data_IF_987985199883
#
_entry.id   IF_987985199883
#
_cell.length_a   1.000
_cell.length_b   1.000
_cell.length_c   1.000
_cell.angle_alpha   90.00
_cell.angle_beta   90.00
_cell.angle_gamma   90.00
#
_symmetry.space_group_name_H-M   'P 1'
#
loop_
_entity.id
_entity.type
_entity.pdbx_description
1 polymer ?
#
# COMPACT_ATOMS: atom_id res chain seq x y z
N UNK A 1 5.58 11.09 61.77
CA UNK A 1 4.65 10.87 61.15
C UNK A 1 4.46 12.05 59.81
N UNK A 2 5.40 12.24 58.82
CA UNK A 2 5.85 13.71 57.76
C UNK A 2 5.04 13.14 56.70
N UNK A 3 3.96 14.16 56.24
CA UNK A 3 3.22 13.81 54.88
C UNK A 3 4.24 14.70 54.20
N UNK A 4 4.67 13.81 53.08
CA UNK A 4 5.46 13.90 51.97
C UNK A 4 4.33 14.60 51.15
N UNK A 5 4.32 15.61 50.42
CA UNK A 5 3.79 16.43 49.13
C UNK A 5 4.29 16.03 48.25
N UNK A 6 3.12 15.56 47.49
CA UNK A 6 3.38 15.30 45.89
C UNK A 6 3.19 16.46 45.00
N UNK A 7 4.41 16.93 44.43
CA UNK A 7 4.66 17.44 43.43
C UNK A 7 3.92 17.33 42.30
N UNK A 8 2.74 17.53 42.27
CA UNK A 8 1.91 17.62 40.32
C UNK A 8 2.75 18.28 39.31
N UNK A 9 3.36 17.41 38.74
CA UNK A 9 3.75 18.68 37.53
C UNK A 9 2.66 19.08 36.64
N UNK A 10 3.12 20.55 37.11
CA UNK A 10 1.99 21.52 35.81
C UNK A 10 2.64 21.07 34.70
N UNK A 11 1.44 20.78 34.39
CA UNK A 11 1.47 20.76 32.40
C UNK A 11 1.46 22.12 32.13
N UNK A 12 2.97 22.72 31.77
CA UNK A 12 3.30 24.13 31.19
C UNK A 12 2.48 23.77 29.51
N UNK A 13 1.71 24.59 29.43
CA UNK A 13 0.09 24.86 28.02
C UNK A 13 1.89 24.07 26.85
N UNK A 14 1.25 22.85 26.44
CA UNK A 14 1.67 22.17 25.41
C UNK A 14 0.95 23.20 24.37
N UNK A 15 2.06 23.64 23.38
CA UNK A 15 0.84 24.90 22.30
C UNK A 15 0.21 23.29 21.67
N UNK A 16 -1.36 23.85 21.03
CA UNK A 16 -2.21 23.43 20.28
C UNK A 16 -1.91 23.36 19.22
N UNK A 17 -1.48 22.76 18.31
CA UNK A 17 -0.54 22.22 17.00
C UNK A 17 -1.86 21.34 16.03
N UNK A 18 -2.00 22.62 15.69
CA UNK A 18 -3.31 22.14 14.19
C UNK A 18 -2.88 21.17 12.81
N UNK A 19 -2.97 20.21 13.04
CA UNK A 19 -2.20 19.11 12.52
C UNK A 19 -2.65 19.49 10.30
N UNK A 20 -3.30 20.59 10.66
CA UNK A 20 -4.40 20.73 9.15
C UNK A 20 -3.33 21.71 8.38
N UNK A 21 -2.60 22.64 9.01
CA UNK A 21 -1.70 23.04 8.59
C UNK A 21 -0.44 22.34 7.83
N UNK A 22 -0.20 21.61 8.50
CA UNK A 22 0.97 21.01 7.99
C UNK A 22 1.46 19.93 7.04
N UNK A 23 0.15 20.12 6.18
CA UNK A 23 -0.50 19.79 4.94
C UNK A 23 0.11 20.82 3.62
N UNK A 24 0.37 22.24 3.79
CA UNK A 24 0.78 23.32 3.07
C UNK A 24 2.52 23.42 2.77
N UNK A 25 3.16 22.62 3.37
CA UNK A 25 4.64 22.98 3.49
C UNK A 25 5.06 21.61 2.45
N UNK A 26 4.89 21.71 1.10
CA UNK A 26 5.82 20.69 0.17
C UNK A 26 5.16 19.75 -0.11
N UNK A 27 4.73 19.89 -1.08
CA UNK A 27 4.32 18.74 -2.19
C UNK A 27 5.02 17.44 -2.07
N UNK A 28 3.72 16.80 -1.07
CA UNK A 28 3.43 15.35 -0.92
C UNK A 28 3.23 15.08 -2.49
N UNK A 29 4.14 14.58 -3.60
CA UNK A 29 4.03 13.47 -4.74
C UNK A 29 3.11 12.49 -4.37
N UNK A 30 1.87 12.78 -4.63
CA UNK A 30 0.94 11.52 -5.00
C UNK A 30 1.52 10.23 -4.45
N UNK A 31 1.55 10.16 -3.15
CA UNK A 31 2.59 8.40 -2.78
C UNK A 31 1.17 7.64 -3.45
N UNK A 32 1.75 6.34 -4.64
CA UNK A 32 0.77 5.83 -5.06
C UNK A 32 0.00 4.96 -3.70
N UNK A 33 -0.52 5.05 -3.66
CA UNK A 33 -2.01 4.08 -2.14
C UNK A 33 -1.03 2.44 -3.13
N UNK A 34 -0.45 2.16 -3.75
CA UNK A 34 -0.33 0.64 -3.94
C UNK A 34 0.33 0.44 -2.57
N UNK A 35 0.20 -0.08 -1.20
CA UNK A 35 0.83 -0.41 -0.04
C UNK A 35 1.24 -1.99 -0.70
N UNK A 36 0.54 -2.51 -1.49
CA UNK A 36 0.83 -4.29 -1.09
C UNK A 36 1.40 -4.23 -3.10
N UNK A 37 2.29 -3.88 -3.28
CA UNK A 37 2.70 -4.59 -4.53
C UNK A 37 4.47 -5.33 -4.17
N UNK A 38 3.92 -6.16 -4.13
CA UNK A 38 5.79 -7.14 -3.91
C UNK A 38 6.50 -6.87 -4.80
N UNK A 39 7.61 -6.02 -4.45
CA UNK A 39 8.23 -5.56 -5.70
C UNK A 39 9.70 -6.79 -6.28
N UNK A 40 9.55 -8.06 -5.57
CA UNK A 40 10.09 -8.71 -5.58
C UNK A 40 10.29 -9.72 -7.39
N UNK A 41 10.72 -9.22 -8.54
CA UNK A 41 11.29 -9.83 -9.48
C UNK A 41 11.05 -11.45 -9.17
N UNK A 42 10.26 -12.23 -9.49
CA UNK A 42 10.44 -13.70 -9.33
C UNK A 42 11.68 -13.96 -10.34
N UNK A 43 12.66 -15.15 -9.50
CA UNK A 43 13.81 -15.66 -10.52
C UNK A 43 13.57 -15.98 -12.06
N UNK A 44 12.64 -16.70 -12.02
CA UNK A 44 12.01 -17.14 -13.27
C UNK A 44 11.46 -15.99 -14.38
N UNK A 45 12.11 -15.80 -15.48
CA UNK A 45 11.39 -14.30 -16.56
C UNK A 45 9.81 -14.86 -16.86
N UNK A 46 9.49 -15.90 -16.64
CA UNK A 46 8.20 -16.54 -17.52
C UNK A 46 6.92 -16.02 -16.58
N UNK A 47 7.69 -16.34 -14.92
CA UNK A 47 6.92 -15.66 -13.99
C UNK A 47 6.38 -14.56 -14.31
N UNK A 48 7.30 -13.35 -14.48
CA UNK A 48 7.30 -11.94 -14.34
C UNK A 48 6.28 -11.57 -15.69
N UNK A 49 6.55 -12.20 -16.93
CA UNK A 49 5.32 -12.17 -18.01
C UNK A 49 4.37 -12.34 -17.65
N UNK A 50 3.69 -13.64 -16.63
CA UNK A 50 2.66 -14.22 -16.62
C UNK A 50 1.82 -13.07 -15.31
N UNK A 51 2.90 -12.34 -14.30
CA UNK A 51 2.80 -11.55 -13.29
C UNK A 51 1.90 -10.30 -14.49
N UNK A 52 2.72 -9.99 -15.19
CA UNK A 52 2.48 -8.56 -15.92
C UNK A 52 1.35 -8.59 -17.29
N UNK A 53 1.11 -9.62 -17.31
CA UNK A 53 -0.64 -10.04 -18.15
C UNK A 53 -1.72 -10.37 -17.22
N UNK A 54 -1.34 -10.65 -16.08
CA UNK A 54 -2.74 -10.93 -15.06
C UNK A 54 -2.95 -8.93 -14.60
N UNK A 55 -1.95 -8.60 -14.48
CA UNK A 55 -1.73 -6.99 -13.86
C UNK A 55 -2.28 -5.91 -15.24
N UNK A 56 -2.52 -6.47 -16.36
CA UNK A 56 -3.18 -6.07 -17.58
C UNK A 56 -4.44 -6.17 -17.54
N UNK A 57 -4.57 -7.31 -17.45
CA UNK A 57 -5.76 -7.47 -17.43
C UNK A 57 -6.78 -7.35 -16.14
N UNK A 58 -6.49 -7.17 -15.21
CA UNK A 58 -7.27 -6.31 -13.61
C UNK A 58 -6.89 -4.94 -14.26
N UNK A 59 -6.44 -4.56 -14.96
CA UNK A 59 -6.90 -2.68 -15.21
C UNK A 59 -7.70 -2.79 -16.04
N UNK A 60 -7.40 -3.60 -17.11
CA UNK A 60 -8.35 -3.76 -19.12
C UNK A 60 -9.88 -4.02 -18.30
N UNK A 61 -10.21 -4.79 -17.30
CA UNK A 61 -11.70 -5.24 -16.77
C UNK A 61 -11.97 -4.59 -15.24
N UNK A 62 -11.03 -3.16 -14.77
CA UNK A 62 -11.34 -2.41 -13.79
C UNK A 62 -11.75 -3.65 -12.41
N UNK A 63 -11.34 -4.73 -12.33
CA UNK A 63 -11.41 -5.43 -11.13
C UNK A 63 -10.24 -5.48 -10.44
N UNK A 64 -10.08 -5.81 -9.16
CA UNK A 64 -9.41 -5.70 -7.25
C UNK A 64 -8.99 -7.13 -7.33
N UNK A 65 -9.86 -7.94 -7.67
CA UNK A 65 -9.52 -9.66 -7.49
C UNK A 65 -9.84 -9.57 -9.02
N UNK A 66 -9.06 -11.21 -9.66
CA UNK A 66 -9.42 -12.04 -10.89
C UNK A 66 -9.63 -13.23 -9.75
N UNK A 67 -10.86 -14.15 -10.96
CA UNK A 67 -11.60 -15.05 -10.68
C UNK A 67 -10.40 -16.50 -11.21
N UNK A 68 -10.70 -17.43 -11.19
CA UNK A 68 -9.70 -18.60 -11.81
C UNK A 68 -10.79 -18.93 -13.18
N UNK A 69 -11.19 -18.46 -13.47
CA UNK A 69 -11.53 -18.41 -15.31
C UNK A 69 -10.95 -17.73 -15.46
N UNK A 70 -10.54 -16.42 -15.35
CA UNK A 70 -10.23 -14.90 -16.03
C UNK A 70 -8.71 -15.32 -15.44
N UNK A 71 -8.44 -15.94 -14.57
CA UNK A 71 -6.78 -16.55 -14.51
C UNK A 71 -6.50 -17.53 -15.47
N UNK A 72 -7.17 -18.31 -16.16
CA UNK A 72 -6.98 -19.12 -16.74
C UNK A 72 -7.31 -18.74 -18.23
N UNK A 73 -7.57 -17.63 -18.65
CA UNK A 73 -7.74 -17.42 -19.93
C UNK A 73 -6.44 -16.30 -20.26
N UNK A 74 -6.00 -15.43 -19.36
CA UNK A 74 -4.47 -15.13 -19.44
C UNK A 74 -3.80 -15.91 -19.45
N UNK A 75 -3.99 -17.30 -18.93
CA UNK A 75 -2.62 -18.49 -19.26
C UNK A 75 -2.54 -18.79 -20.62
N UNK A 76 -4.45 -19.06 -20.90
CA UNK A 76 -4.33 -19.44 -22.38
C UNK A 76 -3.94 -18.19 -23.26
N UNK A 77 -3.92 -17.12 -23.03
CA UNK A 77 -3.61 -15.90 -23.99
C UNK A 77 -2.08 -16.01 -24.01
N UNK A 78 -1.10 -16.81 -22.96
CA UNK A 78 0.36 -16.34 -23.12
C UNK A 78 0.48 -17.89 -24.20
N UNK A 79 -0.05 -18.45 -24.22
CA UNK A 79 -0.35 -19.82 -24.95
C UNK A 79 0.15 -20.86 -24.06
N UNK A 80 -0.42 -20.40 -22.94
CA UNK A 80 -0.44 -22.04 -22.16
C UNK A 80 -1.21 -23.13 -22.68
N UNK A 81 -1.11 -24.48 -23.05
CA UNK A 81 -1.92 -25.68 -23.55
C UNK A 81 -1.13 -26.71 -23.25
N UNK A 82 -2.52 -27.52 -22.00
CA UNK A 82 -2.08 -28.77 -21.88
C UNK A 82 -2.10 -29.93 -22.49
#
# INVERSE_FOLDING_TARGET
MQATLEQQPSIASIPFVDRRRVADSGSQEVRERRQFQDSRAAGRPDVNEFAEAVDRYKVAHHRRFITFEELYDVMVSLGYHK
#
